data_IF_133703092824
#
_entry.id   IF_133703092824
#
_cell.length_a   1.000
_cell.length_b   1.000
_cell.length_c   1.000
_cell.angle_alpha   90.00
_cell.angle_beta   90.00
_cell.angle_gamma   90.00
#
_symmetry.space_group_name_H-M   'P 1'
#
loop_
_entity.id
_entity.type
_entity.pdbx_description
1 polymer ?
#
# COMPACT_ATOMS: atom_id res chain seq x y z
N UNK A 1 12.69 -0.51 -5.70
CA UNK A 1 13.52 -0.15 -3.93
C UNK A 1 12.33 0.77 -3.48
N UNK A 2 11.90 0.75 -2.53
CA UNK A 2 11.64 1.63 -1.47
C UNK A 2 12.11 2.27 -0.55
N UNK A 3 11.77 3.60 0.20
CA UNK A 3 12.25 4.00 1.02
C UNK A 3 11.57 3.06 2.15
N UNK A 4 10.48 2.19 2.34
CA UNK A 4 10.42 2.07 3.63
C UNK A 4 10.38 0.57 3.73
N UNK A 5 10.58 -0.36 2.23
CA UNK A 5 10.41 -1.59 2.54
C UNK A 5 10.68 -2.20 1.20
N UNK A 6 11.42 -3.45 1.03
CA UNK A 6 11.74 -4.25 -0.35
C UNK A 6 11.25 -5.33 -0.26
N UNK A 7 10.31 -5.96 -1.20
CA UNK A 7 9.77 -7.35 -1.87
C UNK A 7 10.46 -8.29 -2.24
N UNK A 8 10.43 -9.26 -1.39
CA UNK A 8 11.50 -10.65 -2.03
C UNK A 8 10.15 -11.50 -2.86
N UNK A 9 10.05 -11.97 -4.16
CA UNK A 9 9.44 -13.02 -4.50
C UNK A 9 9.60 -14.10 -3.92
N UNK A 10 9.05 -15.03 -3.13
CA UNK A 10 9.16 -16.84 -2.23
C UNK A 10 8.43 -17.34 -3.89
N UNK A 11 7.03 -17.00 -3.92
CA UNK A 11 6.79 -17.60 -4.91
C UNK A 11 5.88 -16.91 -5.61
N UNK A 12 5.35 -16.97 -7.71
CA UNK A 12 5.15 -16.20 -8.39
C UNK A 12 3.94 -16.64 -8.52
N UNK A 13 2.69 -15.81 -8.25
CA UNK A 13 1.49 -16.16 -8.59
C UNK A 13 0.79 -16.37 -9.86
N UNK A 14 -0.06 -17.02 -9.70
CA UNK A 14 -0.70 -17.42 -11.50
C UNK A 14 -1.89 -16.91 -11.16
N UNK A 15 -2.27 -17.64 -13.05
CA UNK A 15 -3.70 -16.55 -12.88
C UNK A 15 -5.12 -17.52 -11.71
N UNK A 16 -4.57 -18.13 -11.29
CA UNK A 16 -5.70 -19.15 -10.35
C UNK A 16 -5.55 -19.20 -8.71
N UNK A 17 -3.80 -19.06 -8.83
CA UNK A 17 -3.04 -19.00 -7.25
C UNK A 17 -2.63 -17.85 -7.08
N UNK A 18 -2.75 -17.15 -5.99
CA UNK A 18 -1.61 -16.07 -5.41
C UNK A 18 -0.86 -16.78 -4.60
N UNK A 19 0.33 -15.86 -5.01
CA UNK A 19 2.03 -16.22 -5.11
C UNK A 19 2.04 -15.95 -3.58
N UNK A 20 3.21 -16.11 -2.94
CA UNK A 20 3.97 -15.48 -1.57
C UNK A 20 5.16 -14.51 -2.05
N UNK A 21 5.07 -13.88 -0.99
CA UNK A 21 6.27 -12.59 -0.95
C UNK A 21 6.60 -12.19 0.70
N UNK A 22 7.77 -11.98 0.56
CA UNK A 22 7.85 -10.97 1.84
C UNK A 22 9.08 -9.74 1.56
N UNK A 23 8.25 -8.81 2.27
CA UNK A 23 7.89 -7.35 2.64
C UNK A 23 9.77 -7.26 3.65
N UNK A 24 10.68 -6.79 3.22
CA UNK A 24 11.48 -6.22 3.98
C UNK A 24 11.73 -5.11 4.80
N UNK A 25 11.27 -5.17 5.47
CA UNK A 25 11.10 -3.73 6.51
C UNK A 25 12.33 -2.80 6.46
N UNK A 26 12.89 -1.72 6.45
CA UNK A 26 13.77 -1.16 6.16
C UNK A 26 13.76 0.29 7.13
N UNK A 27 15.09 0.14 7.67
CA UNK A 27 15.42 1.39 8.76
C UNK A 27 15.40 2.92 7.99
N UNK A 28 15.39 2.82 6.60
CA UNK A 28 15.73 3.69 5.64
C UNK A 28 14.71 4.37 6.33
N UNK A 29 15.07 6.26 5.38
CA UNK A 29 13.98 6.72 5.10
C UNK A 29 14.23 7.91 4.17
N UNK A 30 13.17 9.07 3.83
CA UNK A 30 12.84 9.48 2.81
C UNK A 30 12.69 10.52 3.26
N UNK A 31 13.30 12.10 2.65
CA UNK A 31 12.68 13.67 3.22
C UNK A 31 12.13 14.10 2.41
N UNK A 32 10.82 14.22 1.92
CA UNK A 32 10.03 14.92 0.00
C UNK A 32 11.36 14.87 -0.91
N UNK A 33 11.85 15.55 -1.33
CA UNK A 33 12.02 15.74 -2.78
C UNK A 33 13.89 15.03 -2.47
N UNK A 34 13.96 15.40 -1.38
CA UNK A 34 15.57 14.48 -1.00
C UNK A 34 16.17 13.24 -1.40
N UNK A 35 15.21 12.41 -1.66
CA UNK A 35 15.39 10.71 -1.59
C UNK A 35 15.26 10.55 -0.28
N UNK A 36 16.31 8.98 -0.71
CA UNK A 36 16.49 8.38 0.70
C UNK A 36 17.84 9.64 1.48
N UNK A 37 17.79 9.03 2.53
CA UNK A 37 18.65 10.08 3.23
C UNK A 37 19.94 9.29 3.90
N UNK A 38 21.09 9.38 4.18
CA UNK A 38 21.94 8.92 4.13
C UNK A 38 22.26 7.87 5.58
N UNK A 39 21.12 8.46 6.58
CA UNK A 39 21.41 7.49 7.78
C UNK A 39 20.49 7.02 8.16
N UNK A 40 20.24 6.18 9.06
CA UNK A 40 18.89 5.06 9.02
C UNK A 40 18.33 5.75 10.30
N UNK A 41 16.74 5.42 10.99
CA UNK A 41 16.33 5.00 11.96
C UNK A 41 16.51 3.84 12.23
N UNK A 42 17.02 3.30 13.52
CA UNK A 42 17.29 2.13 14.33
C UNK A 42 16.00 1.92 15.10
N UNK A 43 15.50 0.19 14.12
CA UNK A 43 14.63 -0.25 14.56
C UNK A 43 13.09 0.15 14.33
N UNK A 44 13.22 1.02 12.83
CA UNK A 44 12.10 1.34 12.41
C UNK A 44 11.34 0.68 11.45
N UNK A 45 12.19 -0.26 10.72
CA UNK A 45 11.39 -0.99 10.40
C UNK A 45 10.69 -2.29 10.86
N UNK A 46 11.67 -2.68 12.24
CA UNK A 46 11.02 -3.82 12.94
C UNK A 46 9.63 -3.39 13.11
N UNK A 47 9.31 -1.90 13.66
CA UNK A 47 8.58 -1.38 14.51
C UNK A 47 7.04 -1.20 13.29
N UNK A 48 7.39 -0.70 12.21
CA UNK A 48 6.44 -0.69 11.06
C UNK A 48 5.78 -1.85 10.69
N UNK A 49 6.79 -2.96 11.05
CA UNK A 49 6.37 -3.81 10.72
C UNK A 49 5.41 -4.92 11.67
N UNK A 50 5.63 -4.86 12.90
CA UNK A 50 4.92 -4.99 13.82
C UNK A 50 3.79 -4.53 14.28
N UNK A 51 3.46 -3.02 13.89
CA UNK A 51 2.40 -2.00 14.45
C UNK A 51 1.37 -2.52 12.95
N UNK A 52 2.04 -2.77 11.69
CA UNK A 52 0.85 -2.68 10.33
C UNK A 52 0.60 -4.64 10.74
N UNK A 53 1.08 -5.72 11.34
CA UNK A 53 0.72 -6.68 11.54
C UNK A 53 -0.41 -6.74 12.59
N UNK A 54 -0.36 -5.79 13.33
CA UNK A 54 -1.25 -5.97 14.51
C UNK A 54 -2.76 -5.31 13.83
N UNK A 55 -2.72 -4.48 13.15
CA UNK A 55 -3.43 -4.00 12.32
C UNK A 55 -4.79 -5.18 11.34
N UNK A 56 -3.62 -5.85 10.74
CA UNK A 56 -3.87 -6.98 9.97
C UNK A 56 -4.50 -8.32 10.14
N UNK A 57 -3.84 -8.13 11.62
CA UNK A 57 -4.48 -9.27 12.87
C UNK A 57 -5.98 -8.76 12.94
N UNK A 58 -6.05 -7.49 13.65
CA UNK A 58 -7.50 -6.84 13.96
C UNK A 58 -8.15 -7.15 12.66
N UNK A 59 -8.28 -6.62 11.62
CA UNK A 59 -9.07 -6.72 10.27
C UNK A 59 -9.50 -8.05 10.10
N UNK A 60 -8.34 -9.21 10.20
CA UNK A 60 -8.44 -10.59 9.87
C UNK A 60 -9.61 -11.15 10.97
N UNK A 61 -9.69 -10.47 12.21
CA UNK A 61 -10.59 -10.89 13.57
C UNK A 61 -11.72 -10.70 13.06
N UNK A 62 -12.06 -9.65 12.37
CA UNK A 62 -12.90 -8.72 12.01
C UNK A 62 -13.86 -9.58 10.81
N UNK A 63 -13.55 -10.53 10.29
CA UNK A 63 -13.60 -11.26 8.94
C UNK A 63 -12.84 -10.35 7.58
N UNK A 64 -12.17 -9.23 7.59
CA UNK A 64 -12.18 -8.77 6.25
C UNK A 64 -10.59 -9.50 5.96
N UNK A 65 -10.69 -9.90 5.08
CA UNK A 65 -9.59 -10.80 3.87
C UNK A 65 -8.49 -9.73 3.66
N UNK A 66 -7.16 -9.81 3.65
CA UNK A 66 -6.41 -9.14 3.47
C UNK A 66 -4.94 -9.66 3.03
N UNK A 67 -3.91 -9.04 2.38
CA UNK A 67 -2.47 -9.76 1.90
C UNK A 67 -1.63 -10.55 2.68
N UNK A 68 -1.63 -10.06 4.13
CA UNK A 68 -0.77 -10.32 5.26
C UNK A 68 -1.22 -11.93 5.76
N UNK A 69 0.27 -12.72 5.68
CA UNK A 69 0.26 -13.60 6.25
C UNK A 69 0.81 -13.89 7.62
N UNK A 70 1.86 -13.29 8.10
CA UNK A 70 2.55 -13.30 9.30
C UNK A 70 3.59 -12.62 9.38
N UNK A 71 4.49 -12.84 10.20
CA UNK A 71 6.00 -12.14 10.64
C UNK A 71 6.86 -13.85 10.27
N UNK A 72 8.10 -13.45 9.99
CA UNK A 72 9.05 -14.45 9.69
C UNK A 72 9.71 -14.79 11.22
N UNK A 73 9.94 -15.22 11.63
CA UNK A 73 11.03 -15.60 13.20
C UNK A 73 10.98 -17.38 12.73
N UNK A 74 13.05 -17.56 12.79
CA UNK A 74 13.44 -18.42 12.45
C UNK A 74 13.13 -19.37 11.37
N UNK A 75 12.83 -18.88 10.31
CA UNK A 75 12.22 -19.07 9.28
C UNK A 75 10.91 -19.47 8.79
N UNK A 76 10.09 -18.86 10.13
CA UNK A 76 8.93 -19.36 9.83
C UNK A 76 7.87 -18.58 10.48
N UNK A 77 6.86 -18.39 9.73
CA UNK A 77 5.60 -17.77 9.59
C UNK A 77 5.01 -17.84 10.74
N UNK A 78 4.67 -16.36 11.52
CA UNK A 78 3.96 -16.52 12.97
C UNK A 78 3.23 -15.44 13.14
N UNK A 79 2.03 -15.60 13.96
CA UNK A 79 1.25 -14.17 14.06
C UNK A 79 2.31 -14.01 15.02
N UNK A 80 1.53 -12.28 15.90
CA UNK A 80 2.01 -11.59 16.92
C UNK A 80 2.34 -11.90 18.01
N UNK A 81 1.01 -12.58 18.31
CA UNK A 81 1.12 -13.34 19.80
C UNK A 81 2.27 -14.48 19.99
N UNK A 82 2.62 -15.25 18.76
CA UNK A 82 3.48 -16.08 18.69
C UNK A 82 4.89 -15.65 18.72
N UNK A 83 5.34 -14.38 18.46
CA UNK A 83 6.55 -14.00 17.95
C UNK A 83 7.35 -14.25 19.32
N UNK A 84 8.60 -14.13 19.67
CA UNK A 84 9.19 -14.15 20.67
C UNK A 84 10.34 -12.68 20.81
N UNK A 85 10.43 -12.26 19.64
CA UNK A 85 11.25 -11.26 19.25
C UNK A 85 10.73 -9.93 17.94
N UNK A 86 10.62 -9.11 17.82
CA UNK A 86 10.03 -8.35 17.09
C UNK A 86 11.20 -8.39 15.21
N UNK A 87 10.14 -8.55 14.41
CA UNK A 87 10.83 -9.00 13.17
C UNK A 87 10.42 -7.92 12.18
N UNK A 88 11.04 -7.93 10.87
CA UNK A 88 11.24 -6.65 10.31
C UNK A 88 10.77 -7.56 8.37
N UNK A 89 10.06 -8.86 8.69
CA UNK A 89 10.13 -10.06 7.20
C UNK A 89 8.89 -9.72 7.74
N UNK A 90 7.80 -9.58 6.51
CA UNK A 90 6.38 -9.64 6.60
C UNK A 90 6.09 -10.41 5.91
N UNK A 91 5.48 -11.58 5.77
CA UNK A 91 5.07 -12.37 4.37
C UNK A 91 3.61 -12.31 4.04
N UNK A 92 3.21 -12.48 2.71
CA UNK A 92 2.10 -11.38 2.09
C UNK A 92 1.92 -12.37 1.00
N UNK A 93 0.47 -12.80 1.08
CA UNK A 93 -0.07 -13.49 -0.27
C UNK A 93 0.60 -12.06 -1.64
N UNK A 94 0.69 -12.27 -2.70
CA UNK A 94 1.47 -11.64 -4.17
C UNK A 94 0.14 -12.15 -4.66
N UNK A 95 -0.38 -11.04 -5.81
CA UNK A 95 -1.23 -10.90 -7.11
C UNK A 95 -0.15 -10.78 -8.43
N UNK A 96 -1.18 -11.60 -9.47
CA UNK A 96 -0.22 -10.88 -10.53
C UNK A 96 -0.25 -9.42 -11.07
N UNK A 97 0.92 -8.91 -11.13
CA UNK A 97 0.81 -7.19 -11.77
C UNK A 97 0.73 -7.35 -13.37
N UNK A 98 -0.50 -7.15 -13.42
CA UNK A 98 -0.76 -6.59 -15.33
C UNK A 98 -0.21 -5.03 -15.32
N UNK A 99 0.62 -5.14 -16.02
CA UNK A 99 0.63 -3.52 -17.00
C UNK A 99 0.16 -3.34 -17.86
N UNK A 100 -0.48 -1.73 -17.51
CA UNK A 100 -1.21 -1.19 -18.89
C UNK A 100 0.00 -0.89 -19.61
N UNK A 101 -0.11 -1.12 -21.14
CA UNK A 101 0.60 -0.22 -22.06
C UNK A 101 0.34 1.15 -22.40
N UNK A 102 1.77 1.83 -22.11
CA UNK A 102 1.99 3.32 -22.35
C UNK A 102 1.73 3.71 -24.35
N UNK A 103 0.95 4.12 -24.56
CA UNK A 103 0.28 4.51 -26.15
C UNK A 103 -0.22 5.37 -26.20
N UNK A 104 0.98 6.99 -27.06
CA UNK A 104 -0.18 8.26 -27.81
C UNK A 104 -0.30 8.80 -26.62
N UNK A 105 0.47 8.81 -25.08
CA UNK A 105 0.36 9.87 -24.12
C UNK A 105 -0.85 9.37 -23.27
N UNK A 106 -1.34 8.02 -23.41
CA UNK A 106 -2.83 7.32 -22.49
C UNK A 106 -2.26 5.69 -22.35
N UNK A 107 -2.61 5.61 -21.06
CA UNK A 107 -2.66 4.25 -20.64
C UNK A 107 -3.31 3.09 -21.39
N UNK A 108 -3.37 2.10 -21.79
CA UNK A 108 -4.58 1.31 -21.72
C UNK A 108 -4.87 0.12 -20.75
N UNK A 109 -6.03 0.43 -20.25
CA UNK A 109 -6.86 -0.59 -19.26
C UNK A 109 -7.59 -1.65 -20.18
N UNK A 110 -7.65 -1.84 -21.41
CA UNK A 110 -8.39 -2.86 -22.16
C UNK A 110 -8.09 -4.12 -21.34
N UNK A 111 -6.65 -4.63 -21.06
CA UNK A 111 -6.28 -5.25 -20.67
C UNK A 111 -7.57 -6.38 -19.29
N UNK A 112 -7.32 -5.37 -18.43
CA UNK A 112 -8.09 -5.36 -17.49
C UNK A 112 -9.60 -5.87 -17.60
N UNK A 113 -10.45 -5.40 -18.60
CA UNK A 113 -11.98 -5.66 -18.86
C UNK A 113 -12.06 -7.08 -19.22
N UNK A 114 -10.97 -7.95 -19.50
CA UNK A 114 -11.36 -9.46 -20.15
C UNK A 114 -10.45 -9.96 -19.19
N UNK A 115 -9.57 -9.55 -18.63
CA UNK A 115 -8.50 -10.86 -17.27
C UNK A 115 -9.61 -11.12 -16.19
N UNK A 116 -9.87 -12.62 -15.99
CA UNK A 116 -10.39 -13.06 -15.11
C UNK A 116 -9.18 -13.41 -14.18
N UNK A 117 -9.45 -13.81 -12.81
CA UNK A 117 -9.02 -14.40 -11.73
C UNK A 117 -7.93 -13.25 -11.06
N UNK A 118 -6.70 -13.75 -10.43
CA UNK A 118 -5.61 -13.02 -9.58
C UNK A 118 -5.10 -12.43 -10.13
N UNK A 119 -5.40 -10.87 -9.92
CA UNK A 119 -4.37 -9.71 -10.55
C UNK A 119 -5.25 -8.87 -9.41
N UNK A 120 -3.63 -7.63 -9.88
CA UNK A 120 -3.99 -6.60 -8.75
C UNK A 120 -4.37 -5.75 -8.99
N UNK A 121 -5.41 -5.02 -8.73
CA UNK A 121 -6.72 -3.93 -9.87
C UNK A 121 -5.83 -2.53 -9.56
N UNK A 122 -4.97 -1.88 -10.49
CA UNK A 122 -4.09 -0.91 -10.18
C UNK A 122 -5.39 0.59 -10.02
N UNK A 123 -5.29 0.42 -9.22
CA UNK A 123 -5.96 1.32 -8.23
C UNK A 123 -5.81 1.76 -6.62
N UNK A 124 -5.34 2.82 -6.78
CA UNK A 124 -5.08 3.40 -5.05
C UNK A 124 -6.59 3.60 -4.31
N UNK A 125 -6.65 3.02 -3.79
CA UNK A 125 -8.06 4.12 -2.71
C UNK A 125 -8.04 4.86 -1.47
N UNK A 126 -7.75 5.84 -1.55
CA UNK A 126 -7.70 6.87 -0.77
C UNK A 126 -8.99 7.43 -0.10
N UNK A 127 -8.95 7.08 0.97
CA UNK A 127 -9.91 7.50 2.35
C UNK A 127 -9.44 8.67 3.22
N UNK A 128 -10.50 9.43 3.56
CA UNK A 128 -10.10 10.69 3.99
C UNK A 128 -11.22 11.36 5.12
N UNK A 129 -10.76 11.32 6.62
CA UNK A 129 -11.82 12.07 7.30
C UNK A 129 -11.59 13.69 6.99
N UNK A 130 -10.75 14.59 5.74
CA UNK A 130 -10.71 15.71 6.44
C UNK A 130 -9.50 16.26 5.20
N UNK A 131 -9.85 16.91 5.05
CA UNK A 131 -8.89 17.44 3.62
C UNK A 131 -7.93 18.63 4.38
N UNK A 132 -6.76 17.81 4.73
CA UNK A 132 -5.25 18.52 5.33
C UNK A 132 -4.81 19.56 3.92
N UNK A 133 -4.66 21.43 4.51
CA UNK A 133 -4.20 22.27 3.63
C UNK A 133 -3.12 21.88 2.56
N UNK A 134 -2.31 20.74 2.87
CA UNK A 134 -1.44 20.61 1.97
C UNK A 134 -2.00 19.41 1.09
N UNK A 135 -3.26 18.73 0.78
CA UNK A 135 -4.02 17.74 0.29
C UNK A 135 -3.85 18.56 -1.09
N UNK A 136 -2.81 16.78 -1.94
CA UNK A 136 -2.96 17.09 -3.48
C UNK A 136 -4.35 17.56 -4.51
N UNK A 137 -5.65 17.60 -3.64
CA UNK A 137 -7.40 17.71 -4.03
C UNK A 137 -6.92 19.27 -4.26
N UNK A 138 -6.59 20.35 -3.74
CA UNK A 138 -6.86 21.26 -3.60
C UNK A 138 -6.10 21.97 -5.09
N UNK A 139 -4.82 21.50 -5.45
CA UNK A 139 -3.73 21.68 -6.68
C UNK A 139 -4.98 20.90 -7.91
N UNK A 140 -5.45 20.06 -7.80
CA UNK A 140 -5.89 19.50 -8.78
C UNK A 140 -7.38 20.44 -9.53
N UNK A 141 -8.01 20.83 -8.20
CA UNK A 141 -9.38 21.85 -8.69
C UNK A 141 -8.42 22.45 -9.22
N UNK A 142 -7.53 23.69 -8.76
CA UNK A 142 -7.39 24.86 -9.54
C UNK A 142 -6.74 24.75 -10.62
N UNK A 143 -6.39 23.72 -11.03
CA UNK A 143 -6.05 23.26 -12.16
C UNK A 143 -6.92 22.58 -13.52
N UNK A 144 -8.38 22.13 -12.54
CA UNK A 144 -9.30 22.11 -13.65
C UNK A 144 -9.36 20.90 -13.96
N UNK A 145 -8.41 19.90 -12.97
CA UNK A 145 -8.68 18.40 -13.53
C UNK A 145 -9.68 17.80 -12.28
N UNK A 146 -9.96 18.26 -11.64
CA UNK A 146 -11.20 18.17 -10.47
C UNK A 146 -12.10 19.15 -10.10
N UNK A 147 -13.54 18.60 -10.24
CA UNK A 147 -14.59 19.79 -9.59
C UNK A 147 -14.84 19.23 -8.44
N UNK A 148 -15.62 19.83 -7.15
CA UNK A 148 -15.85 20.09 -6.33
C UNK A 148 -17.24 18.66 -6.16
N UNK A 149 -17.57 18.72 -7.22
CA UNK A 149 -18.69 17.81 -7.60
C UNK A 149 -18.40 16.17 -7.64
N UNK A 150 -16.98 16.18 -8.51
CA UNK A 150 -16.43 14.92 -8.33
C UNK A 150 -15.94 14.06 -7.12
N UNK A 151 -15.79 14.70 -6.24
CA UNK A 151 -15.74 14.86 -4.50
C UNK A 151 -16.72 14.57 -3.57
N UNK A 152 -17.87 14.34 -4.53
CA UNK A 152 -19.66 14.72 -3.95
C UNK A 152 -19.59 15.76 -3.17
N UNK A 153 -18.80 16.88 -2.94
CA UNK A 153 -19.01 18.09 -2.44
C UNK A 153 -19.81 18.86 -3.19
N UNK A 154 -20.44 19.66 -2.48
CA UNK A 154 -22.09 20.83 -3.26
C UNK A 154 -20.92 21.91 -3.41
N UNK A 155 -19.93 22.27 -3.00
CA UNK A 155 -19.11 23.74 -2.84
C UNK A 155 -17.51 23.21 -2.49
N UNK A 156 -16.73 24.68 -3.04
CA UNK A 156 -15.09 24.44 -2.93
C UNK A 156 -15.03 23.97 -1.56
N UNK A 157 -14.16 22.88 -1.54
CA UNK A 157 -13.48 22.59 0.19
C UNK A 157 -12.65 23.56 0.50
N UNK A 158 -12.73 23.60 1.91
CA UNK A 158 -11.77 24.15 2.74
C UNK A 158 -10.51 23.73 3.21
N UNK A 159 -9.30 24.19 3.33
CA UNK A 159 -8.43 23.57 4.26
C UNK A 159 -8.78 23.21 5.60
N UNK A 160 -8.48 21.70 6.09
CA UNK A 160 -9.06 21.15 7.43
C UNK A 160 -10.25 20.82 7.47
N UNK A 161 -11.35 21.41 6.44
CA UNK A 161 -12.53 20.58 6.33
C UNK A 161 -12.74 19.27 7.03
N UNK A 162 -14.29 18.95 7.65
CA UNK A 162 -14.41 17.27 7.84
C UNK A 162 -15.27 16.87 6.31
N UNK A 163 -15.01 16.20 5.85
CA UNK A 163 -16.10 15.41 4.67
C UNK A 163 -16.77 14.49 6.00
N UNK A 164 -17.72 14.64 5.70
CA UNK A 164 -19.22 14.05 5.82
C UNK A 164 -19.45 12.95 4.78
#
# INVERSE_FOLDING_TARGET
>A
MGSVKDLTIIQKPTQTETGIGRFVFSDRYSVFDWGEMPDIIPDKGKSIAVLASYFFEKLNEMGIQTHYLGLIEDGKTKSLKNLLSPSKIMEIKLLRVIKPEFKNGIYDYSPYKNEKGNFLIPIEVIYRNYLPAGSSVFKRIERGELSPEDLGLAQMPTPNQKLE
#
